data_IF_815307212234
#
_entry.id   IF_815307212234
#
_cell.length_a   1.000
_cell.length_b   1.000
_cell.length_c   1.000
_cell.angle_alpha   90.00
_cell.angle_beta   90.00
_cell.angle_gamma   90.00
#
_symmetry.space_group_name_H-M   'P 1'
#
loop_
_entity.id
_entity.type
_entity.pdbx_description
1 polymer ?
#
# COMPACT_ATOMS: atom_id res chain seq x y z
N UNK A 1 -15.78 13.06 33.46
CA UNK A 1 -15.65 12.02 34.53
C UNK A 1 -17.05 10.61 34.67
N UNK A 2 -17.24 10.47 33.12
CA UNK A 2 -18.38 9.16 33.33
C UNK A 2 -17.50 7.94 32.84
N UNK A 3 -16.40 8.15 32.02
CA UNK A 3 -15.88 7.08 31.78
C UNK A 3 -14.88 6.04 33.10
N UNK A 4 -14.89 6.50 33.87
CA UNK A 4 -14.04 6.31 35.75
C UNK A 4 -15.71 5.88 36.26
N UNK A 5 -16.56 6.19 36.40
CA UNK A 5 -17.32 6.06 37.59
C UNK A 5 -18.23 4.70 36.65
N UNK A 6 -18.11 4.69 35.45
CA UNK A 6 -19.07 3.74 34.87
C UNK A 6 -20.42 3.98 34.82
N UNK A 7 -21.45 3.54 33.96
CA UNK A 7 -23.03 3.85 34.05
C UNK A 7 -23.58 2.83 35.17
N UNK A 8 -24.51 3.01 35.80
CA UNK A 8 -25.50 2.31 36.42
C UNK A 8 -26.34 2.09 36.03
N UNK A 9 -26.26 0.72 35.75
CA UNK A 9 -27.47 -0.30 35.34
C UNK A 9 -26.86 -0.84 33.52
N UNK A 10 -25.95 -0.03 33.19
CA UNK A 10 -25.40 -0.56 31.87
C UNK A 10 -24.36 -1.93 32.19
N UNK A 11 -23.54 -2.74 31.00
CA UNK A 11 -22.30 -3.24 31.07
C UNK A 11 -21.33 -2.50 31.35
N UNK A 12 -21.40 -1.34 31.50
CA UNK A 12 -20.22 -0.33 30.97
C UNK A 12 -20.14 -0.19 33.06
N UNK A 13 -18.84 -0.88 33.31
CA UNK A 13 -18.02 -1.28 34.73
C UNK A 13 -17.71 0.38 35.37
N UNK A 14 -17.81 0.43 36.55
CA UNK A 14 -16.68 1.38 36.94
C UNK A 14 -15.19 0.63 37.61
N UNK A 15 -14.31 1.94 37.14
CA UNK A 15 -12.83 1.67 37.37
C UNK A 15 -12.75 2.99 38.24
N UNK A 16 -13.25 3.49 39.40
CA UNK A 16 -13.00 4.30 40.26
C UNK A 16 -12.20 3.89 41.15
N UNK A 17 -12.10 3.04 41.39
CA UNK A 17 -11.09 2.11 42.66
C UNK A 17 -9.99 1.21 41.84
N UNK A 18 -9.69 1.39 40.73
CA UNK A 18 -9.01 0.45 39.84
C UNK A 18 -7.77 1.52 39.45
N UNK A 19 -8.11 2.64 39.56
CA UNK A 19 -6.62 3.72 39.10
C UNK A 19 -7.49 5.15 39.77
N UNK A 20 -6.42 5.79 40.38
CA UNK A 20 -6.49 6.81 40.55
C UNK A 20 -6.80 7.76 39.66
N UNK A 21 -6.92 9.06 40.03
CA UNK A 21 -6.88 10.31 38.92
C UNK A 21 -6.06 10.39 38.20
N UNK A 22 -4.80 10.52 39.07
CA UNK A 22 -3.39 10.66 38.22
C UNK A 22 -2.94 9.84 37.80
N UNK A 23 -3.16 8.57 37.96
CA UNK A 23 -2.52 6.98 36.77
C UNK A 23 -3.68 7.25 35.61
N UNK A 24 -5.10 7.84 36.50
CA UNK A 24 -6.37 7.95 34.89
C UNK A 24 -5.15 8.84 33.63
N UNK A 25 -4.79 10.04 34.11
CA UNK A 25 -4.25 11.04 33.07
C UNK A 25 -2.88 10.18 32.72
N UNK A 26 -1.95 9.47 33.34
CA UNK A 26 -0.70 8.93 32.60
C UNK A 26 -0.80 7.79 31.74
N UNK A 27 -1.85 6.70 32.23
CA UNK A 27 -2.66 5.90 31.14
C UNK A 27 -3.45 6.71 30.22
N UNK A 28 -4.04 8.09 29.73
CA UNK A 28 -4.47 8.52 28.69
C UNK A 28 -3.70 9.33 27.90
N UNK A 29 -2.49 9.82 28.46
CA UNK A 29 -0.97 10.28 27.98
C UNK A 29 -0.45 9.09 27.63
N UNK A 30 -0.06 7.89 27.75
CA UNK A 30 0.34 6.96 27.52
C UNK A 30 -0.34 6.19 26.13
N UNK A 31 -1.45 6.35 26.26
CA UNK A 31 -2.47 5.96 24.63
C UNK A 31 -2.56 6.89 24.14
N UNK A 32 -2.25 8.55 24.18
CA UNK A 32 -2.22 9.47 23.19
C UNK A 32 -1.02 8.86 22.67
N UNK A 33 0.52 8.79 23.43
CA UNK A 33 1.47 9.20 23.10
C UNK A 33 2.14 7.89 21.82
N UNK A 34 0.85 6.82 22.09
CA UNK A 34 1.12 5.90 21.05
C UNK A 34 0.20 6.14 19.77
N UNK A 35 -0.38 7.37 19.69
CA UNK A 35 -1.36 7.78 18.21
C UNK A 35 -0.55 8.90 17.82
N UNK A 36 -0.83 8.56 16.27
CA UNK A 36 0.12 9.86 15.77
C UNK A 36 -0.59 11.45 16.07
N UNK A 37 0.21 12.31 16.63
CA UNK A 37 -0.16 13.68 16.45
C UNK A 37 -1.45 14.12 15.74
N UNK A 38 -1.67 13.81 14.52
CA UNK A 38 -2.94 14.37 14.07
C UNK A 38 -2.92 12.72 12.96
N UNK A 39 -4.55 12.69 13.14
CA UNK A 39 -5.05 12.16 12.49
C UNK A 39 -4.88 11.82 11.24
N UNK A 40 -4.55 10.61 10.53
CA UNK A 40 -4.35 10.38 9.28
C UNK A 40 -5.36 10.48 8.33
N UNK A 41 -5.08 11.63 7.40
CA UNK A 41 -6.09 11.58 6.27
C UNK A 41 -6.61 10.53 5.46
N UNK A 42 -7.48 9.61 4.76
CA UNK A 42 -7.83 8.59 3.71
C UNK A 42 -6.81 9.03 2.99
N UNK A 43 -6.08 7.92 2.54
CA UNK A 43 -5.62 7.91 1.09
C UNK A 43 -6.76 7.73 0.22
N UNK A 44 -6.47 8.70 -1.37
CA UNK A 44 -7.37 8.05 -2.82
C UNK A 44 -6.07 7.74 -3.48
N UNK A 45 -4.88 8.13 -3.18
CA UNK A 45 -4.06 7.76 -4.18
C UNK A 45 -2.63 7.23 -3.65
N UNK A 46 -2.54 5.87 -3.88
CA UNK A 46 -0.90 5.51 -3.95
C UNK A 46 -0.02 6.07 -4.30
N UNK A 47 1.08 7.03 -4.12
CA UNK A 47 2.12 6.80 -5.13
C UNK A 47 2.99 5.67 -4.80
N UNK A 48 3.51 4.95 -5.42
CA UNK A 48 4.22 3.79 -5.84
C UNK A 48 5.90 4.13 -5.89
N UNK A 49 6.89 4.56 -4.99
CA UNK A 49 8.13 4.80 -5.21
C UNK A 49 9.33 4.10 -6.05
N UNK A 50 9.60 4.79 -7.27
CA UNK A 50 10.52 4.28 -7.97
C UNK A 50 11.88 3.98 -7.24
N UNK A 51 12.46 2.75 -7.36
CA UNK A 51 13.89 2.64 -6.44
C UNK A 51 14.38 2.02 -8.03
N UNK A 52 16.01 2.18 -7.57
CA UNK A 52 17.31 1.38 -8.59
C UNK A 52 17.58 0.06 -7.98
N UNK A 53 17.35 -0.46 -6.58
CA UNK A 53 17.82 -1.66 -6.06
C UNK A 53 16.79 -2.46 -6.25
N UNK A 54 17.04 -3.74 -6.04
CA UNK A 54 16.11 -5.34 -5.83
C UNK A 54 14.80 -4.81 -4.52
N UNK A 55 13.41 -5.06 -5.60
CA UNK A 55 12.27 -4.72 -4.42
C UNK A 55 12.41 -5.95 -2.81
N UNK A 56 11.86 -5.24 -2.23
CA UNK A 56 12.40 -5.16 -0.91
C UNK A 56 11.24 -6.29 -0.82
N UNK A 57 11.34 -7.34 0.39
CA UNK A 57 10.93 -8.65 0.56
C UNK A 57 10.42 -9.06 1.62
N UNK A 58 11.30 -8.53 2.22
CA UNK A 58 11.00 -8.41 4.18
C UNK A 58 10.48 -7.42 4.62
N UNK A 59 9.06 -7.40 5.24
CA UNK A 59 8.75 -6.45 6.38
C UNK A 59 9.05 -5.78 7.38
N UNK A 60 10.72 -5.78 7.38
CA UNK A 60 11.33 -4.69 7.90
C UNK A 60 12.50 -4.31 7.41
N UNK A 61 12.15 -4.25 6.33
CA UNK A 61 13.47 -3.61 5.62
C UNK A 61 13.58 -2.46 5.38
N UNK A 62 14.69 -1.59 5.64
CA UNK A 62 14.88 -0.12 5.98
C UNK A 62 13.85 0.48 4.62
N UNK A 63 14.23 0.13 4.25
CA UNK A 63 13.51 1.55 3.10
C UNK A 63 12.13 1.52 3.16
N UNK A 64 11.05 0.35 4.14
CA UNK A 64 10.01 1.01 4.45
C UNK A 64 10.12 2.25 5.67
N UNK A 65 10.93 2.24 5.94
CA UNK A 65 11.16 3.84 7.46
C UNK A 65 10.73 4.84 6.46
N UNK A 66 11.52 4.81 5.47
CA UNK A 66 11.44 6.24 4.80
C UNK A 66 10.12 6.55 4.00
N UNK A 67 9.74 5.84 3.50
CA UNK A 67 8.24 6.21 3.11
C UNK A 67 7.11 6.21 3.93
N UNK A 68 6.44 7.48 3.24
CA UNK A 68 4.81 7.85 3.85
C UNK A 68 4.12 7.05 3.65
N UNK A 69 2.97 6.59 4.75
CA UNK A 69 2.05 5.62 4.75
C UNK A 69 1.05 6.32 4.15
N UNK A 70 0.36 5.34 3.09
CA UNK A 70 -0.89 5.92 2.73
C UNK A 70 -1.80 5.17 3.56
N UNK A 71 -3.06 5.74 4.07
CA UNK A 71 -4.03 5.57 4.84
C UNK A 71 -5.35 5.02 4.51
N UNK A 72 -5.67 3.82 4.62
CA UNK A 72 -7.24 3.47 4.12
C UNK A 72 -7.67 2.70 4.80
N UNK A 73 -8.87 3.66 5.24
CA UNK A 73 -10.14 2.99 6.44
C UNK A 73 -10.84 2.19 5.43
N UNK A 74 -11.24 0.75 6.54
CA UNK A 74 -11.65 -0.32 6.02
C UNK A 74 -13.33 0.39 6.54
N UNK A 75 -14.12 -0.15 5.94
CA UNK A 75 -15.65 -0.17 6.04
C UNK A 75 -16.57 -1.66 6.81
N UNK A 76 -17.25 -1.86 6.71
CA UNK A 76 -17.62 -3.56 7.19
C UNK A 76 -18.46 -3.60 5.53
N UNK A 77 -18.83 -4.72 5.47
CA UNK A 77 -19.52 -5.19 4.42
C UNK A 77 -21.19 -5.85 5.02
N UNK A 78 -21.41 -4.61 4.42
CA UNK A 78 -22.94 -4.47 4.73
C UNK A 78 -24.23 -4.90 4.28
N UNK A 79 -23.73 -5.14 2.76
CA UNK A 79 -24.48 -5.45 1.41
C UNK A 79 -24.87 -6.86 1.32
N UNK A 80 -24.25 -8.28 2.17
CA UNK A 80 -24.30 -9.54 1.96
C UNK A 80 -24.28 -9.77 3.08
N UNK A 81 -25.44 -11.16 3.27
CA UNK A 81 -25.25 -11.85 4.48
C UNK A 81 -24.43 -12.76 4.49
N UNK A 82 -23.70 -13.19 5.57
CA UNK A 82 -23.88 -13.21 6.64
C UNK A 82 -22.92 -11.61 6.78
N UNK A 83 -23.74 -10.23 7.27
CA UNK A 83 -23.48 -8.73 7.56
C UNK A 83 -22.08 -8.82 8.93
N UNK A 84 -21.19 -7.94 8.76
CA UNK A 84 -20.17 -7.77 9.65
C UNK A 84 -20.34 -5.88 10.11
N UNK A 85 -21.13 -5.68 10.73
CA UNK A 85 -21.76 -4.38 11.28
C UNK A 85 -20.37 -3.70 12.10
N UNK A 86 -19.28 -4.01 12.49
CA UNK A 86 -18.23 -3.06 13.05
C UNK A 86 -17.01 -4.59 13.03
N UNK A 87 -16.26 -4.05 11.48
CA UNK A 87 -14.79 -4.76 11.68
C UNK A 87 -13.77 -4.46 13.23
N UNK A 88 -13.09 -5.14 13.11
CA UNK A 88 -12.38 -4.89 14.42
C UNK A 88 -10.83 -4.37 13.84
N UNK A 89 -10.66 -4.50 12.30
CA UNK A 89 -9.43 -3.68 11.52
C UNK A 89 -10.33 -2.61 10.74
N UNK A 90 -10.02 -1.50 11.56
CA UNK A 90 -10.35 -0.47 10.66
C UNK A 90 -9.80 0.29 9.54
N UNK A 91 -8.82 0.16 9.80
CA UNK A 91 -7.98 0.44 8.68
C UNK A 91 -6.37 -0.27 8.16
N UNK A 92 -5.91 -0.10 7.27
CA UNK A 92 -4.79 -0.60 6.17
C UNK A 92 -3.42 0.50 6.09
N UNK A 93 -2.41 0.54 6.47
CA UNK A 93 -1.19 1.59 5.89
C UNK A 93 -0.78 0.91 4.97
N UNK A 94 -0.43 1.96 4.02
CA UNK A 94 0.11 1.11 2.66
C UNK A 94 1.26 1.57 2.29
N UNK A 95 2.12 1.02 2.05
CA UNK A 95 3.47 1.83 0.93
C UNK A 95 4.14 0.88 -0.34
N UNK A 96 4.38 1.23 -1.05
CA UNK A 96 4.35 0.64 -2.10
C UNK A 96 5.99 1.35 -2.93
N UNK A 97 6.88 0.77 -3.26
CA UNK A 97 7.67 0.49 -4.12
C UNK A 97 7.73 -0.61 -5.54
N UNK A 98 8.66 0.22 -6.64
CA UNK A 98 8.62 -0.88 -7.66
C UNK A 98 10.01 -0.49 -8.15
N UNK A 99 10.78 -1.05 -9.43
CA UNK A 99 11.56 -0.85 -10.12
C UNK A 99 11.00 -1.18 -11.84
N UNK A 100 12.51 -1.77 -12.70
CA UNK A 100 11.76 -1.90 -14.01
C UNK A 100 11.48 -2.85 -14.21
N UNK A 101 11.48 -4.17 -12.88
CA UNK A 101 10.95 -5.04 -13.41
C UNK A 101 9.75 -5.74 -11.93
N UNK A 102 9.57 -5.12 -11.16
CA UNK A 102 8.82 -5.71 -10.01
C UNK A 102 8.37 -4.28 -9.27
N UNK A 103 7.32 -5.35 -8.58
CA UNK A 103 5.90 -3.58 -7.48
C UNK A 103 6.16 -4.78 -6.42
N UNK A 104 6.75 -4.03 -5.42
CA UNK A 104 6.47 -4.21 -4.18
C UNK A 104 4.74 -3.49 -3.35
N UNK A 105 3.86 -4.00 -2.46
CA UNK A 105 3.15 -3.43 -1.52
C UNK A 105 3.33 -3.48 -0.02
N UNK A 106 3.96 -2.82 0.81
CA UNK A 106 3.60 -3.19 2.07
C UNK A 106 2.47 -2.90 2.93
N UNK A 107 1.47 -3.72 3.40
CA UNK A 107 0.41 -3.55 4.29
C UNK A 107 0.67 -4.40 5.54
N UNK A 108 0.28 -2.89 6.65
CA UNK A 108 -0.16 -2.67 8.16
C UNK A 108 -1.15 -2.64 8.45
N UNK A 109 -1.47 -3.63 9.55
CA UNK A 109 -2.45 -3.07 10.24
C UNK A 109 -2.27 -3.73 11.89
N UNK A 110 -2.87 -2.81 12.27
CA UNK A 110 -2.93 -3.29 13.85
C UNK A 110 -4.45 -4.83 14.12
N UNK A 111 -3.75 -5.29 14.67
CA UNK A 111 -4.49 -6.26 15.38
C UNK A 111 -3.84 -6.73 17.19
N UNK A 112 -5.02 -7.31 17.84
CA UNK A 112 -4.50 -7.64 19.25
C UNK A 112 -3.74 -8.77 19.28
N UNK A 113 -3.67 -9.63 18.21
CA UNK A 113 -4.09 -11.56 18.28
C UNK A 113 -3.27 -11.45 16.96
N UNK A 114 -3.06 -12.95 16.95
CA UNK A 114 -1.73 -13.72 16.01
C UNK A 114 -2.84 -14.63 15.30
N UNK A 115 -4.29 -14.86 14.69
CA UNK A 115 -4.95 -16.17 14.86
C UNK A 115 -4.51 -16.41 13.58
N UNK A 116 -3.17 -17.25 13.50
CA UNK A 116 -3.22 -18.24 12.55
C UNK A 116 -3.69 -19.91 12.40
N UNK A 117 -4.62 -20.25 13.30
CA UNK A 117 -5.56 -21.37 13.34
C UNK A 117 -6.63 -21.35 13.43
N UNK A 118 -7.81 -22.20 12.83
CA UNK A 118 -9.55 -21.99 13.46
C UNK A 118 -10.10 -22.11 12.13
N UNK A 119 -11.42 -21.77 12.72
CA UNK A 119 -12.76 -21.59 11.09
C UNK A 119 -12.58 -20.42 10.46
N UNK A 120 -12.06 -19.38 11.37
CA UNK A 120 -11.27 -17.69 10.76
C UNK A 120 -9.86 -17.69 11.52
N UNK A 121 -9.40 -16.62 10.34
CA UNK A 121 -7.29 -16.26 10.93
C UNK A 121 -7.07 -15.35 10.19
N UNK A 122 -6.39 -14.79 10.36
CA UNK A 122 -5.98 -13.37 10.20
C UNK A 122 -5.74 -13.14 8.50
N UNK A 123 -6.06 -12.60 7.81
CA UNK A 123 -5.40 -12.36 6.77
C UNK A 123 -6.04 -11.12 5.80
N UNK A 124 -5.40 -10.65 4.75
CA UNK A 124 -5.12 -9.23 3.84
C UNK A 124 -5.41 -9.51 2.31
N UNK A 125 -5.77 -9.01 1.44
CA UNK A 125 -6.08 -9.45 0.03
C UNK A 125 -5.70 -7.34 -0.40
N UNK A 126 -5.82 -7.75 -1.36
CA UNK A 126 -5.27 -5.99 -2.65
C UNK A 126 -5.77 -7.00 -3.36
N UNK A 127 -7.01 -5.91 -4.22
CA UNK A 127 -7.66 -6.00 -5.57
C UNK A 127 -7.57 -5.28 -6.43
N UNK A 128 -7.14 -5.95 -7.49
CA UNK A 128 -7.15 -4.97 -8.78
C UNK A 128 -8.46 -5.28 -9.65
N UNK A 129 -8.95 -4.56 -10.76
CA UNK A 129 -9.62 -4.93 -11.85
C UNK A 129 -8.69 -5.99 -12.87
N UNK A 130 -8.87 -6.71 -13.79
CA UNK A 130 -8.62 -7.91 -14.26
C UNK A 130 -8.30 -7.11 -15.48
N UNK A 131 -8.68 -6.44 -16.19
CA UNK A 131 -8.64 -5.14 -17.41
C UNK A 131 -8.16 -3.84 -16.92
N UNK A 132 -7.94 -2.92 -17.27
CA UNK A 132 -8.04 -1.47 -17.31
C UNK A 132 -9.06 -0.51 -18.18
N UNK A 133 -10.17 -0.40 -18.55
CA UNK A 133 -10.85 0.23 -18.90
C UNK A 133 -10.48 1.25 -19.86
N UNK A 134 -10.66 1.51 -20.74
CA UNK A 134 -9.90 2.83 -21.52
C UNK A 134 -11.14 3.87 -20.98
N UNK A 135 -12.28 3.69 -20.42
CA UNK A 135 -13.61 4.92 -20.18
C UNK A 135 -13.39 5.08 -18.56
N UNK A 136 -12.61 4.41 -18.13
CA UNK A 136 -12.33 4.41 -16.30
C UNK A 136 -13.35 3.91 -15.90
N UNK A 137 -14.11 2.64 -16.42
CA UNK A 137 -15.37 2.00 -16.17
C UNK A 137 -14.42 1.54 -15.10
N UNK A 138 -14.89 0.93 -13.64
CA UNK A 138 -14.66 0.01 -13.08
C UNK A 138 -15.93 -1.19 -12.83
N UNK A 139 -14.90 -2.48 -11.95
CA UNK A 139 -15.65 -3.61 -11.65
C UNK A 139 -16.41 -2.63 -10.39
N UNK A 140 -17.53 -3.76 -9.92
CA UNK A 140 -17.99 -3.60 -8.46
C UNK A 140 -16.51 -3.65 -7.55
N UNK A 141 -16.57 -2.74 -6.57
CA UNK A 141 -15.21 -3.16 -5.87
C UNK A 141 -15.58 -3.86 -4.86
N UNK A 142 -16.41 -4.37 -4.86
CA UNK A 142 -17.42 -5.80 -3.66
C UNK A 142 -16.80 -6.75 -4.86
N UNK A 143 -15.48 -7.02 -4.80
CA UNK A 143 -15.00 -8.49 -5.22
C UNK A 143 -15.73 -8.57 -6.91
N UNK A 144 -15.85 -7.69 -8.11
CA UNK A 144 -15.83 -6.91 -9.61
C UNK A 144 -18.01 -7.86 -9.10
N UNK A 145 -18.16 -7.84 -10.78
CA UNK A 145 -19.39 -8.71 -11.40
C UNK A 145 -19.45 -9.17 -12.50
N UNK A 146 -20.13 -9.73 -12.55
CA UNK A 146 -20.24 -11.12 -13.76
C UNK A 146 -19.86 -10.44 -15.03
N UNK A 147 -19.96 -8.92 -15.29
CA UNK A 147 -19.63 -8.45 -16.92
C UNK A 147 -17.75 -7.99 -16.65
N UNK A 148 -17.30 -7.85 -15.30
CA UNK A 148 -15.97 -7.47 -15.17
C UNK A 148 -15.42 -7.82 -13.76
N UNK A 149 -14.29 -8.76 -13.95
CA UNK A 149 -13.96 -9.51 -12.83
C UNK A 149 -13.05 -8.75 -12.58
N UNK A 150 -12.67 -9.05 -11.01
CA UNK A 150 -11.65 -8.66 -10.26
C UNK A 150 -10.49 -9.63 -9.72
N UNK A 151 -8.82 -9.56 -9.90
CA UNK A 151 -7.85 -10.12 -9.32
C UNK A 151 -7.42 -10.02 -8.51
N UNK A 152 -7.43 -10.65 -7.25
CA UNK A 152 -6.96 -10.83 -5.97
C UNK A 152 -5.35 -11.13 -5.33
N UNK A 153 -4.72 -10.54 -5.03
CA UNK A 153 -3.44 -11.00 -4.16
C UNK A 153 -4.43 -11.02 -2.77
N UNK A 154 -4.14 -12.18 -2.07
CA UNK A 154 -4.87 -13.13 -0.73
C UNK A 154 -3.67 -13.28 -0.04
N UNK A 155 -3.27 -13.18 1.13
CA UNK A 155 -2.46 -13.62 2.03
C UNK A 155 -3.06 -14.18 3.13
N UNK A 156 -3.14 -14.93 3.72
CA UNK A 156 -3.69 -15.79 4.95
C UNK A 156 -2.41 -15.84 6.20
N UNK A 157 -2.45 -15.86 7.24
CA UNK A 157 -1.65 -16.08 8.17
C UNK A 157 -1.48 -17.88 8.43
N UNK A 158 -2.92 -18.49 7.65
CA UNK A 158 -2.43 -20.23 8.21
C UNK A 158 -1.24 -20.29 6.16
N UNK A 159 -0.54 -20.93 6.57
CA UNK A 159 0.83 -21.18 5.65
C UNK A 159 1.00 -20.19 5.49
N UNK A 160 1.19 -18.81 5.26
CA UNK A 160 1.82 -17.36 5.31
C UNK A 160 2.63 -17.84 3.83
N UNK A 161 1.54 -17.85 2.71
CA UNK A 161 1.34 -17.63 1.43
C UNK A 161 0.64 -16.73 0.76
N UNK A 162 1.47 -16.34 -0.11
CA UNK A 162 -0.12 -15.35 -1.31
C UNK A 162 -0.12 -16.53 -2.23
N UNK A 163 -1.75 -16.38 -2.63
CA UNK A 163 -2.75 -17.08 -3.08
C UNK A 163 -3.42 -15.93 -3.88
N UNK A 164 -3.50 -16.37 -5.22
CA UNK A 164 -4.11 -15.53 -6.90
C UNK A 164 -5.09 -16.29 -6.85
N UNK A 165 -6.25 -15.01 -6.75
CA UNK A 165 -7.34 -15.68 -7.18
C UNK A 165 -8.41 -14.70 -7.91
N UNK A 166 -9.52 -14.90 -8.62
CA UNK A 166 -10.54 -14.39 -9.24
C UNK A 166 -11.28 -13.97 -8.67
N UNK A 167 -12.43 -13.04 -9.25
CA UNK A 167 -13.78 -13.10 -8.46
C UNK A 167 -14.13 -12.45 -9.47
N UNK A 168 -15.83 -12.75 -9.95
CA UNK A 168 -16.96 -12.28 -10.54
C UNK A 168 -18.53 -11.80 -9.69
N UNK A 169 -17.70 -11.00 -8.44
CA UNK A 169 -18.96 -10.70 -7.54
C UNK A 169 -19.21 -11.76 -6.30
N UNK A 170 -19.09 -11.69 -4.88
CA UNK A 170 -19.48 -12.45 -4.40
C UNK A 170 -20.39 -13.27 -4.30
N UNK A 171 -20.61 -14.31 -3.90
CA UNK A 171 -19.03 -15.35 -3.67
C UNK A 171 -18.55 -15.91 -4.34
N UNK A 172 -18.75 -15.72 -5.76
CA UNK A 172 -18.07 -16.31 -6.85
C UNK A 172 -16.32 -15.72 -6.97
N UNK A 173 -15.74 -16.48 -6.33
CA UNK A 173 -14.12 -16.92 -5.77
C UNK A 173 -13.45 -18.24 -6.75
N UNK A 174 -12.50 -17.99 -7.29
CA UNK A 174 -11.82 -19.03 -8.11
C UNK A 174 -10.66 -18.83 -7.87
N UNK A 175 -9.60 -19.54 -7.31
CA UNK A 175 -8.35 -19.26 -7.21
C UNK A 175 -7.45 -20.07 -8.34
N UNK A 176 -6.65 -19.36 -8.72
CA UNK A 176 -5.84 -19.90 -9.93
C UNK A 176 -5.10 -20.61 -9.69
N UNK A 177 -4.93 -21.84 -10.88
CA UNK A 177 -4.01 -22.76 -10.71
C UNK A 177 -2.35 -22.29 -10.02
N UNK A 178 -1.66 -22.62 -9.32
CA UNK A 178 -0.41 -22.72 -8.47
C UNK A 178 0.45 -22.46 -9.31
N UNK A 179 1.00 -22.97 -10.52
CA UNK A 179 1.89 -22.62 -11.58
C UNK A 179 1.52 -21.23 -12.50
N UNK A 180 0.81 -21.00 -12.19
CA UNK A 180 0.66 -19.45 -12.97
C UNK A 180 0.88 -18.03 -11.80
N UNK A 181 0.97 -18.41 -10.12
CA UNK A 181 0.99 -17.70 -9.74
C UNK A 181 2.54 -16.85 -9.99
N UNK A 182 2.24 -15.73 -9.71
CA UNK A 182 3.98 -14.40 -9.70
C UNK A 182 4.36 -13.96 -8.12
N UNK A 183 2.63 -13.90 -7.70
CA UNK A 183 2.98 -13.01 -6.41
C UNK A 183 3.39 -13.68 -5.77
N UNK A 184 3.98 -13.07 -4.05
CA UNK A 184 5.06 -13.76 -3.26
C UNK A 184 4.31 -13.04 -2.51
N UNK A 185 4.47 -13.34 -1.04
CA UNK A 185 4.06 -12.96 0.50
C UNK A 185 5.12 -12.89 1.15
N UNK A 186 5.59 -12.12 2.17
CA UNK A 186 6.00 -12.51 3.27
C UNK A 186 5.88 -11.57 4.71
N UNK A 187 4.95 -11.74 5.92
CA UNK A 187 4.31 -11.79 7.15
C UNK A 187 5.23 -11.73 8.29
N UNK A 188 5.06 -10.57 8.76
CA UNK A 188 5.81 -10.38 10.36
C UNK A 188 4.43 -10.08 11.30
N UNK A 189 4.75 -10.65 11.92
CA UNK A 189 3.83 -9.87 13.17
C UNK A 189 4.30 -9.84 14.48
N UNK A 190 4.64 -8.19 14.95
CA UNK A 190 5.29 -7.31 16.01
C UNK A 190 4.35 -6.45 16.33
N UNK A 191 4.41 -6.66 17.84
CA UNK A 191 3.50 -5.56 18.86
C UNK A 191 2.07 -5.07 18.75
N UNK A 192 1.40 -6.59 18.13
CA UNK A 192 -0.17 -6.17 18.06
C UNK A 192 -0.29 -5.69 16.72
N UNK A 193 0.92 -5.63 15.58
CA UNK A 193 0.46 -5.48 14.27
C UNK A 193 1.30 -6.55 13.62
N UNK A 194 0.44 -6.68 12.44
CA UNK A 194 0.39 -7.79 10.99
C UNK A 194 1.08 -6.80 10.36
N UNK A 195 2.27 -7.19 9.50
CA UNK A 195 2.62 -6.58 8.37
C UNK A 195 3.04 -7.28 7.03
N UNK A 196 2.35 -7.26 5.93
CA UNK A 196 2.73 -7.98 5.24
C UNK A 196 3.18 -7.42 3.65
N UNK A 197 4.00 -7.68 3.14
CA UNK A 197 5.09 -7.34 1.59
C UNK A 197 4.26 -8.81 0.51
N UNK A 198 3.65 -8.09 -0.47
CA UNK A 198 3.48 -8.49 -1.47
C UNK A 198 4.75 -8.30 -2.30
N UNK A 199 4.90 -8.93 -3.47
CA UNK A 199 5.59 -8.54 -4.34
C UNK A 199 5.36 -9.18 -5.92
N UNK A 200 5.07 -8.66 -6.68
CA UNK A 200 5.36 -9.61 -8.08
C UNK A 200 5.39 -8.94 -9.37
N UNK A 201 6.27 -9.51 -10.59
CA UNK A 201 6.83 -8.66 -11.90
C UNK A 201 5.64 -7.79 -11.81
N UNK A 202 5.72 -6.78 -12.47
CA UNK A 202 4.89 -5.72 -12.89
C UNK A 202 4.27 -6.29 -15.29
N UNK A 203 5.06 -7.18 -15.11
CA UNK A 203 4.63 -7.80 -16.44
C UNK A 203 3.49 -8.85 -16.14
N UNK A 204 2.17 -9.33 -15.81
CA UNK A 204 1.15 -10.51 -16.23
C UNK A 204 2.03 -11.74 -17.29
N UNK A 205 2.02 -12.60 -16.83
CA UNK A 205 2.05 -14.06 -17.81
C UNK A 205 0.99 -13.94 -17.96
N UNK A 206 0.00 -13.98 -17.79
CA UNK A 206 -1.40 -14.40 -18.89
C UNK A 206 -2.54 -13.37 -18.10
N UNK A 207 -3.65 -13.55 -19.30
CA UNK A 207 -4.76 -12.19 -19.05
C UNK A 207 -5.48 -12.36 -18.17
N UNK A 208 -5.13 -13.20 -16.94
CA UNK A 208 -5.79 -13.59 -15.44
C UNK A 208 -5.33 -12.49 -14.90
N UNK A 209 -4.19 -11.71 -14.73
CA UNK A 209 -3.87 -11.02 -14.15
C UNK A 209 -3.55 -9.67 -14.59
N UNK A 210 -3.38 -8.33 -14.19
CA UNK A 210 -3.36 -7.07 -14.50
C UNK A 210 -1.29 -6.53 -15.16
N UNK A 211 -1.58 -6.16 -16.02
CA UNK A 211 0.00 -5.50 -16.00
C UNK A 211 0.05 -4.47 -15.27
N UNK A 212 1.16 -4.36 -14.64
CA UNK A 212 1.66 -2.75 -14.18
C UNK A 212 2.11 -1.99 -15.12
N UNK A 213 1.32 -0.95 -15.75
CA UNK A 213 1.81 0.30 -16.47
C UNK A 213 2.27 1.31 -16.02
N UNK A 214 3.35 1.96 -16.37
CA UNK A 214 3.93 2.91 -15.55
C UNK A 214 3.32 3.92 -16.00
N UNK A 215 3.08 5.22 -15.47
CA UNK A 215 1.84 6.52 -16.09
C UNK A 215 0.75 6.17 -16.11
N UNK A 216 0.25 5.49 -15.93
CA UNK A 216 -1.50 5.04 -15.76
C UNK A 216 -1.78 4.90 -14.24
N UNK A 217 -3.15 5.48 -14.26
CA UNK A 217 -3.80 5.17 -12.44
C UNK A 217 -4.43 3.64 -12.46
N UNK A 218 -4.19 3.01 -11.75
CA UNK A 218 -4.35 1.47 -11.79
C UNK A 218 -5.54 1.68 -10.70
N UNK A 219 -6.50 1.01 -10.27
CA UNK A 219 -7.84 0.82 -9.39
C UNK A 219 -6.98 -0.43 -8.49
N UNK A 220 -7.28 -0.19 -7.03
CA UNK A 220 -6.95 -0.85 -6.17
C UNK A 220 -7.85 -0.76 -5.26
N UNK A 221 -8.10 -1.90 -3.96
CA UNK A 221 -8.76 -1.75 -3.29
C UNK A 221 -8.26 -2.86 -2.21
N UNK A 222 -8.46 -2.72 -0.86
CA UNK A 222 -8.15 -3.54 0.51
C UNK A 222 -8.89 -4.43 0.76
N UNK A 223 -8.53 -5.46 1.59
CA UNK A 223 -9.77 -6.36 2.18
C UNK A 223 -9.17 -7.12 3.72
N UNK A 224 -9.38 -7.02 4.81
CA UNK A 224 -8.99 -7.67 5.71
C UNK A 224 -10.24 -8.36 6.50
N UNK A 225 -9.52 -9.91 6.97
CA UNK A 225 -10.09 -10.32 8.17
C UNK A 225 -9.20 -10.41 9.80
N UNK A 226 -10.23 -10.51 10.38
CA UNK A 226 -9.74 -10.59 11.98
C UNK A 226 -9.87 -12.09 12.82
N UNK A 227 -9.27 -12.91 12.53
CA UNK A 227 -9.43 -14.13 12.86
C UNK A 227 -10.13 -14.36 14.34
N UNK A 228 -9.23 -13.68 15.23
CA UNK A 228 -10.00 -13.92 16.42
C UNK A 228 -11.82 -13.51 16.60
N UNK A 229 -12.00 -12.30 16.04
CA UNK A 229 -13.35 -11.84 16.07
C UNK A 229 -14.02 -12.79 14.90
N UNK A 230 -13.71 -13.83 14.45
CA UNK A 230 -14.56 -14.53 13.27
C UNK A 230 -14.78 -14.24 11.98
N UNK A 231 -13.93 -13.26 11.58
CA UNK A 231 -14.55 -12.87 10.42
C UNK A 231 -13.81 -13.35 9.23
N UNK A 232 -14.15 -13.77 8.14
CA UNK A 232 -14.20 -14.77 7.00
C UNK A 232 -15.29 -14.74 6.18
N UNK A 233 -14.76 -14.97 4.61
CA UNK A 233 -15.25 -14.82 3.62
C UNK A 233 -16.28 -13.35 3.44
N UNK A 234 -17.43 -13.80 3.31
CA UNK A 234 -18.29 -12.29 3.38
C UNK A 234 -18.00 -11.23 3.99
N UNK A 235 -17.78 -11.78 5.67
CA UNK A 235 -17.70 -10.81 6.90
C UNK A 235 -16.18 -10.42 6.92
N UNK A 236 -16.23 -9.21 6.15
CA UNK A 236 -14.78 -8.74 5.92
C UNK A 236 -14.71 -6.94 6.37
N UNK A 237 -13.87 -6.61 6.63
CA UNK A 237 -13.26 -4.99 6.22
C UNK A 237 -13.03 -4.46 4.92
N UNK A 238 -12.93 -3.80 3.68
CA UNK A 238 -12.67 -3.60 2.92
C UNK A 238 -12.92 -2.02 2.46
N UNK A 239 -11.95 -1.62 1.54
CA UNK A 239 -11.89 -0.08 1.01
C UNK A 239 -12.94 0.20 -0.29
N UNK A 240 -13.57 0.98 -0.61
CA UNK A 240 -14.00 1.10 -1.93
C UNK A 240 -12.51 1.08 -3.11
N UNK A 241 -13.02 1.58 -4.57
CA UNK A 241 -11.84 1.62 -5.05
C UNK A 241 -10.55 2.69 -4.35
N UNK A 242 -9.09 2.88 -4.35
CA UNK A 242 -8.37 3.47 -4.41
C UNK A 242 -7.68 3.65 -5.61
N UNK A 243 -6.53 4.50 -5.93
CA UNK A 243 -5.62 4.06 -7.18
C UNK A 243 -4.47 4.33 -6.70
N UNK A 244 -3.50 3.06 -7.38
CA UNK A 244 -1.93 3.31 -7.28
C UNK A 244 -1.28 4.15 -8.77
N UNK A 245 -0.47 4.42 -8.51
CA UNK A 245 0.50 5.05 -9.42
C UNK A 245 1.76 5.28 -9.76
N UNK A 246 2.49 4.68 -10.45
CA UNK A 246 3.83 4.21 -10.63
C UNK A 246 4.26 5.13 -12.03
N UNK A 247 5.86 6.26 -11.43
CA UNK A 247 6.16 6.96 -12.27
C UNK A 247 6.74 6.36 -13.73
N UNK A 248 7.00 7.10 -15.05
CA UNK A 248 7.99 6.43 -15.58
C UNK A 248 9.15 6.71 -15.25
N UNK A 249 10.31 6.00 -14.95
CA UNK A 249 12.35 6.61 -14.90
C UNK A 249 11.84 7.68 -16.43
N UNK A 250 12.96 8.99 -15.31
CA UNK A 250 12.95 9.64 -16.18
C UNK A 250 14.25 9.39 -17.68
N UNK A 251 13.96 9.57 -18.69
CA UNK A 251 14.80 8.91 -19.63
C UNK A 251 16.21 9.99 -20.07
N UNK A 252 17.38 9.80 -19.58
CA UNK A 252 17.98 9.97 -18.98
C UNK A 252 18.86 11.14 -20.62
N UNK A 253 18.27 10.19 -22.04
CA UNK A 253 18.80 10.62 -22.94
C UNK A 253 18.02 12.15 -23.57
N UNK A 254 16.92 12.06 -23.01
CA UNK A 254 16.30 13.50 -23.18
C UNK A 254 16.59 14.67 -22.10
N UNK A 255 17.73 14.60 -21.49
CA UNK A 255 18.08 15.24 -20.49
C UNK A 255 19.90 15.74 -21.22
N UNK A 256 20.30 15.09 -21.85
CA UNK A 256 21.72 14.32 -22.68
C UNK A 256 22.44 15.72 -23.13
N UNK A 257 20.95 16.41 -23.84
CA UNK A 257 21.39 17.44 -24.25
C UNK A 257 21.91 19.06 -23.22
N UNK A 258 21.67 18.84 -22.40
CA UNK A 258 21.78 19.71 -21.64
C UNK A 258 23.57 19.93 -20.69
N UNK A 259 24.12 19.06 -20.76
CA UNK A 259 25.63 18.71 -20.38
C UNK A 259 26.20 18.96 -21.92
N UNK A 260 25.98 18.52 -22.98
CA UNK A 260 26.00 18.78 -24.32
C UNK A 260 26.06 20.48 -24.45
N UNK A 261 24.92 21.11 -24.66
CA UNK A 261 25.00 22.25 -24.44
C UNK A 261 25.83 23.16 -23.40
N UNK A 262 26.20 22.86 -22.42
CA UNK A 262 26.71 23.67 -21.32
C UNK A 262 28.51 22.96 -21.85
N UNK A 263 28.61 22.04 -22.37
CA UNK A 263 30.32 21.60 -23.38
C UNK A 263 30.17 22.66 -24.47
N UNK A 264 29.21 22.83 -25.32
CA UNK A 264 29.57 23.67 -26.50
C UNK A 264 29.91 25.15 -26.14
N UNK A 265 28.65 25.94 -25.01
CA UNK A 265 29.35 27.08 -24.44
C UNK A 265 30.43 27.29 -24.52
N UNK A 266 31.18 26.51 -23.07
CA UNK A 266 32.38 26.29 -22.26
C UNK A 266 33.92 26.30 -23.76
N UNK A 267 33.24 25.69 -24.93
CA UNK A 267 34.01 25.61 -26.06
C UNK A 267 34.26 27.05 -26.22
N UNK A 268 33.13 27.45 -26.83
CA UNK A 268 32.60 28.63 -27.58
C UNK A 268 33.57 29.74 -26.44
N UNK A 269 33.60 29.62 -25.18
CA UNK A 269 33.94 30.66 -24.19
C UNK A 269 35.52 30.50 -24.76
N UNK A 270 35.62 29.59 -24.30
CA UNK A 270 37.45 28.96 -24.74
C UNK A 270 37.80 29.66 -25.89
N UNK A 271 37.57 28.70 -26.98
CA UNK A 271 37.42 29.54 -28.19
C UNK A 271 37.56 31.47 -28.45
N UNK A 272 36.46 32.09 -27.76
CA UNK A 272 36.83 33.76 -27.96
C UNK A 272 38.06 33.55 -26.84
N UNK A 273 38.02 33.43 -26.07
CA UNK A 273 38.99 33.95 -25.18
C UNK A 273 40.30 33.74 -25.68
N UNK A 274 40.72 32.48 -26.22
CA UNK A 274 41.99 32.24 -27.71
C UNK A 274 42.19 33.40 -28.42
N UNK A 275 41.11 33.86 -29.07
CA UNK A 275 40.93 34.57 -30.48
C UNK A 275 41.32 35.80 -29.45
N UNK A 276 41.05 36.75 -28.31
CA UNK A 276 40.90 37.89 -27.84
C UNK A 276 42.68 37.94 -27.45
N UNK A 277 43.31 36.20 -26.97
CA UNK A 277 44.77 36.57 -26.42
C UNK A 277 45.40 36.47 -27.53
N UNK A 278 45.01 36.10 -29.33
CA UNK A 278 45.79 35.76 -29.92
C UNK A 278 45.90 37.54 -30.48
N UNK A 279 45.00 38.27 -30.63
CA UNK A 279 44.74 39.58 -31.35
C UNK A 279 46.00 40.53 -30.34
N UNK A 280 45.24 40.99 -29.20
CA UNK A 280 46.42 41.35 -27.56
C UNK A 280 48.00 40.86 -28.31
N UNK A 281 48.42 40.18 -28.20
CA UNK A 281 49.56 39.74 -28.42
C UNK A 281 50.12 40.64 -29.92
N UNK A 282 49.24 40.70 -31.04
CA UNK A 282 49.66 41.13 -32.11
C UNK A 282 49.40 42.69 -32.16
N UNK A 283 49.31 43.21 -31.35
CA UNK A 283 49.21 44.85 -31.18
C UNK A 283 50.35 45.39 -29.93
N UNK A 284 51.16 44.43 -29.64
CA UNK A 284 52.27 45.22 -28.80
C UNK A 284 53.17 45.01 -29.36
N UNK A 285 53.45 44.57 -30.51
CA UNK A 285 54.47 45.03 -31.32
C UNK A 285 54.74 45.84 -32.71
N UNK A 286 53.50 46.40 -32.67
CA UNK A 286 53.70 47.76 -33.34
C UNK A 286 53.71 48.96 -33.07
#
# INVERSE_FOLDING_TARGET
>A
MRLRTGMPGSPMPSFADALSEEETWHLVNYVLALSPEEPPEPAVLLVSQLINDPVPSEPDDPIWNDLPPAYYPLTAQLMRAPRLYQPSINAVMVKSVYNSSEVAFHIAWNDRTETREGDAIDAVAIQFPQELSANDERPYFVFGDPNRAVYQWYWAADGDVAVERNATGLPSIEVQPEEQWQTNATAQYQDGRWQVVFRRPLQARDDNDLSFETDRFIPLSFMAWDGFTGETGDKLGLTAWSVVYLQSPLPVVQYAWIPGVMIAVLVVELAVFWLVRRSTRGSREG
#
